data_IF_935541710878
#
_entry.id   IF_935541710878
#
_cell.length_a   1.000
_cell.length_b   1.000
_cell.length_c   1.000
_cell.angle_alpha   90.00
_cell.angle_beta   90.00
_cell.angle_gamma   90.00
#
_symmetry.space_group_name_H-M   'P 1'
#
loop_
_entity.id
_entity.type
_entity.pdbx_description
1 polymer ?
#
# COMPACT_ATOMS: atom_id res chain seq x y z
N UNK A 1 -0.94 -8.60 20.06
CA UNK A 1 -0.13 -9.04 18.90
C UNK A 1 -0.50 -7.93 17.97
N UNK A 2 0.62 -7.18 17.57
CA UNK A 2 0.78 -5.88 16.74
C UNK A 2 0.84 -6.26 15.60
N UNK A 3 1.63 -7.33 15.03
CA UNK A 3 2.46 -7.74 13.86
C UNK A 3 2.55 -9.24 13.48
N UNK A 4 2.11 -9.83 12.93
CA UNK A 4 2.35 -11.52 12.70
C UNK A 4 2.77 -11.43 11.31
N UNK A 5 3.77 -12.40 10.98
CA UNK A 5 4.27 -12.85 9.86
C UNK A 5 3.86 -14.10 9.51
N UNK A 6 2.84 -14.55 8.55
CA UNK A 6 2.60 -16.06 7.70
C UNK A 6 3.72 -16.00 6.70
N UNK A 7 4.09 -17.46 6.43
CA UNK A 7 5.28 -18.50 5.31
C UNK A 7 3.89 -18.63 4.37
N UNK A 8 5.41 -17.59 3.32
CA UNK A 8 4.14 -18.33 1.95
C UNK A 8 3.52 -19.65 1.64
N UNK A 9 2.61 -19.27 1.27
CA UNK A 9 1.37 -20.21 0.67
C UNK A 9 1.47 -20.74 -0.97
N UNK A 10 1.34 -21.43 -1.65
CA UNK A 10 1.27 -21.84 -2.60
C UNK A 10 0.60 -20.87 -3.68
N UNK A 11 -0.26 -19.96 -2.80
CA UNK A 11 -0.98 -18.71 -3.75
C UNK A 11 0.12 -17.63 -3.70
N UNK A 12 1.01 -17.50 -2.68
CA UNK A 12 1.61 -16.45 -2.73
C UNK A 12 3.01 -16.24 -3.70
N UNK A 13 2.89 -17.01 -4.41
CA UNK A 13 4.37 -16.85 -5.73
C UNK A 13 3.92 -15.83 -6.70
N UNK A 14 2.84 -15.64 -6.81
CA UNK A 14 2.06 -14.30 -7.84
C UNK A 14 2.56 -12.86 -6.98
N UNK A 15 2.95 -13.48 -5.10
CA UNK A 15 2.70 -11.83 -4.77
C UNK A 15 4.30 -10.88 -4.40
N UNK A 16 5.62 -11.89 -5.56
CA UNK A 16 7.00 -10.93 -5.21
C UNK A 16 6.46 -10.26 -6.26
N UNK A 17 6.57 -8.74 -4.97
CA UNK A 17 6.99 -6.96 -4.86
C UNK A 17 8.21 -7.55 -5.93
N UNK A 18 8.62 -6.48 -6.76
CA UNK A 18 9.51 -6.48 -7.80
C UNK A 18 10.82 -6.49 -7.07
N UNK A 19 11.67 -7.47 -7.73
CA UNK A 19 13.33 -7.47 -7.01
C UNK A 19 14.21 -6.08 -7.31
N UNK A 20 13.57 -5.14 -8.15
CA UNK A 20 14.10 -3.55 -8.24
C UNK A 20 13.60 -2.79 -6.86
N UNK A 21 12.56 -3.34 -6.25
CA UNK A 21 12.48 -2.47 -4.68
C UNK A 21 13.43 -3.12 -3.76
N UNK A 22 14.04 -3.95 -3.77
CA UNK A 22 14.58 -4.12 -2.79
C UNK A 22 16.34 -3.90 -3.04
N UNK A 23 16.67 -3.23 -3.66
CA UNK A 23 17.88 -2.85 -4.05
C UNK A 23 18.08 -1.24 -3.35
N UNK A 24 17.33 -0.54 -3.07
CA UNK A 24 17.15 0.49 -2.19
C UNK A 24 17.21 0.64 -0.97
N UNK A 25 18.32 0.26 -0.51
CA UNK A 25 18.97 -0.18 1.40
C UNK A 25 18.23 1.42 1.96
N UNK A 26 17.33 1.74 3.31
CA UNK A 26 16.64 1.80 3.86
C UNK A 26 15.86 2.80 3.53
N UNK A 27 14.65 1.59 4.02
CA UNK A 27 13.34 1.86 4.37
C UNK A 27 12.87 2.18 5.81
N UNK A 28 11.98 3.25 6.09
CA UNK A 28 12.03 4.09 8.02
C UNK A 28 11.20 3.50 8.66
N UNK A 29 10.13 1.94 8.17
CA UNK A 29 9.28 1.49 9.23
C UNK A 29 10.23 0.40 10.32
N UNK A 30 10.35 0.78 11.02
CA UNK A 30 11.49 -0.29 12.49
C UNK A 30 10.70 -1.29 13.06
N UNK A 31 8.76 -0.94 12.55
CA UNK A 31 8.14 -2.26 12.70
C UNK A 31 8.05 -3.31 11.90
N UNK A 32 8.58 -3.08 10.73
CA UNK A 32 8.93 -4.21 9.52
C UNK A 32 10.11 -5.03 9.57
N UNK A 33 10.46 -6.23 9.57
CA UNK A 33 11.24 -7.10 9.29
C UNK A 33 11.39 -7.77 8.44
N UNK A 34 11.85 -6.60 7.59
CA UNK A 34 12.41 -6.98 6.44
C UNK A 34 13.08 -8.22 5.55
N UNK A 35 14.03 -9.36 6.46
CA UNK A 35 14.58 -10.04 6.61
C UNK A 35 13.37 -11.41 5.73
N UNK A 36 12.44 -10.94 6.62
CA UNK A 36 11.15 -12.14 6.83
C UNK A 36 10.00 -11.56 4.78
N UNK A 37 10.11 -10.27 4.81
CA UNK A 37 9.46 -9.87 3.42
C UNK A 37 10.02 -10.64 2.16
N UNK A 38 11.53 -10.25 2.76
CA UNK A 38 12.46 -10.88 1.51
C UNK A 38 12.24 -12.51 1.16
N UNK A 39 12.15 -12.88 2.17
CA UNK A 39 11.90 -14.66 2.29
C UNK A 39 10.57 -15.00 1.60
N UNK A 40 9.67 -13.88 1.46
CA UNK A 40 8.38 -13.97 1.12
C UNK A 40 7.11 -14.15 2.15
N UNK A 41 7.29 -13.95 3.27
CA UNK A 41 6.60 -13.66 4.04
C UNK A 41 5.30 -12.36 4.11
N UNK A 42 4.28 -13.11 4.16
CA UNK A 42 3.21 -12.01 4.01
C UNK A 42 2.99 -11.17 5.90
N UNK A 43 3.11 -9.85 5.73
CA UNK A 43 2.32 -9.19 6.71
C UNK A 43 1.18 -9.07 7.02
N UNK A 44 1.08 -9.37 8.60
CA UNK A 44 -0.62 -8.81 8.81
C UNK A 44 0.11 -7.86 10.02
N UNK A 45 -0.75 -6.68 10.67
CA UNK A 45 -0.97 -5.92 11.63
C UNK A 45 -2.47 -4.91 11.70
N UNK A 46 -2.36 -5.43 13.19
CA UNK A 46 -3.55 -4.67 13.80
C UNK A 46 -3.70 -3.86 13.67
N UNK A 47 -5.24 -3.37 12.54
CA UNK A 47 -5.45 -1.34 12.33
C UNK A 47 -6.86 -1.16 12.81
N UNK A 48 -6.90 -0.27 13.02
CA UNK A 48 -8.64 0.11 12.85
C UNK A 48 -9.05 0.62 11.03
N UNK A 49 -9.84 -0.55 10.48
CA UNK A 49 -10.46 -0.11 9.26
C UNK A 49 -12.09 0.70 8.95
N UNK A 50 -12.29 1.23 8.81
CA UNK A 50 -13.75 1.91 8.30
C UNK A 50 -14.34 0.75 7.35
N UNK A 51 -14.82 0.13 7.43
CA UNK A 51 -15.70 -0.92 7.12
C UNK A 51 -17.14 -0.37 7.15
N UNK A 52 -17.75 -0.20 5.44
CA UNK A 52 -18.51 0.94 5.33
C UNK A 52 -19.22 1.98 5.95
N UNK A 53 -19.81 2.03 7.32
CA UNK A 53 -19.89 3.89 8.14
C UNK A 53 -19.51 2.97 9.81
N UNK A 54 -19.03 1.80 9.97
CA UNK A 54 -18.27 0.87 11.22
C UNK A 54 -16.99 0.99 11.60
N UNK A 55 -16.18 1.88 12.32
CA UNK A 55 -14.94 1.49 12.84
C UNK A 55 -14.79 0.38 13.53
N UNK A 56 -13.66 -0.97 12.44
CA UNK A 56 -13.58 -1.95 13.31
C UNK A 56 -12.39 -2.00 13.41
N UNK A 57 -11.73 -2.97 14.84
CA UNK A 57 -10.18 -3.28 14.73
C UNK A 57 -9.90 -4.94 13.94
N UNK A 58 -9.39 -4.45 12.90
CA UNK A 58 -9.37 -5.67 12.26
C UNK A 58 -7.49 -6.16 12.40
N UNK A 59 -7.53 -7.55 12.09
CA UNK A 59 -6.02 -7.97 11.76
C UNK A 59 -5.66 -8.16 10.01
N UNK A 60 -4.69 -7.26 9.51
CA UNK A 60 -5.18 -6.98 8.27
C UNK A 60 -4.14 -7.11 7.38
N UNK A 61 -3.83 -7.33 6.02
CA UNK A 61 -2.17 -7.77 5.29
C UNK A 61 -1.89 -6.80 4.67
N UNK A 62 -0.61 -6.39 5.24
CA UNK A 62 0.21 -4.66 4.44
C UNK A 62 0.73 -5.69 3.76
N UNK A 63 0.32 -4.63 2.26
CA UNK A 63 1.03 -4.80 1.08
C UNK A 63 1.70 -3.82 0.73
N UNK A 64 2.42 -3.21 1.25
CA UNK A 64 3.59 -2.61 0.71
C UNK A 64 4.19 -2.39 2.36
N UNK A 65 4.75 -3.36 2.65
CA UNK A 65 5.32 -3.05 3.62
C UNK A 65 7.13 -2.53 4.32
N UNK A 66 7.51 -2.32 2.65
CA UNK A 66 8.99 -1.90 2.22
C UNK A 66 8.50 -0.75 2.33
N UNK A 67 7.52 0.71 2.18
CA UNK A 67 7.47 2.25 1.77
C UNK A 67 6.08 2.33 2.35
N UNK A 68 5.66 1.72 4.00
CA UNK A 68 4.83 1.94 4.94
C UNK A 68 4.29 2.75 5.62
N UNK A 69 5.75 3.63 5.96
CA UNK A 69 6.16 4.35 6.90
C UNK A 69 4.69 5.62 6.99
N UNK A 70 4.41 6.47 5.60
CA UNK A 70 3.49 7.43 5.65
C UNK A 70 2.34 6.80 5.52
N UNK A 71 2.15 5.74 4.24
CA UNK A 71 0.61 5.68 4.24
C UNK A 71 1.11 3.71 4.05
N UNK A 72 -0.16 3.20 4.95
CA UNK A 72 -0.16 1.85 4.72
C UNK A 72 -1.54 1.52 3.88
N UNK A 73 -1.08 0.29 3.07
CA UNK A 73 -1.83 -0.07 1.93
C UNK A 73 -2.47 -2.15 2.11
N UNK A 74 -3.65 -1.91 2.53
CA UNK A 74 -4.09 -3.53 3.19
C UNK A 74 -5.15 -3.74 2.03
N UNK A 75 -5.09 -5.26 2.16
CA UNK A 75 -5.55 -5.84 1.49
C UNK A 75 -7.48 -5.91 1.36
N UNK A 76 -8.05 -5.35 0.48
CA UNK A 76 -9.38 -5.83 0.46
C UNK A 76 -10.17 -6.71 -0.27
N UNK A 77 -10.58 -8.09 0.76
CA UNK A 77 -10.29 -9.15 0.31
C UNK A 77 -11.66 -8.95 -0.18
N UNK A 78 -13.00 -8.16 -0.78
CA UNK A 78 -13.59 -8.15 -1.56
C UNK A 78 -13.46 -7.35 -2.89
N UNK A 79 -12.26 -6.71 -2.81
CA UNK A 79 -11.86 -6.16 -4.02
C UNK A 79 -11.84 -6.83 -5.31
N UNK A 80 -12.79 -6.50 -6.39
CA UNK A 80 -12.62 -6.93 -7.59
C UNK A 80 -11.32 -6.82 -8.57
N UNK A 81 -10.65 -7.50 -9.16
CA UNK A 81 -9.74 -7.41 -9.78
C UNK A 81 -9.67 -6.44 -11.36
N UNK A 82 -8.77 -5.24 -11.76
CA UNK A 82 -8.84 -4.74 -12.70
C UNK A 82 -8.22 -5.16 -13.75
N UNK A 83 -8.65 -4.93 -14.74
CA UNK A 83 -7.69 -4.98 -15.94
C UNK A 83 -7.05 -4.41 -16.30
N UNK A 84 -6.27 -3.38 -15.61
CA UNK A 84 -5.08 -2.30 -15.58
C UNK A 84 -4.13 -3.35 -15.46
N UNK A 85 -3.00 -3.33 -16.25
CA UNK A 85 -1.34 -3.97 -15.88
C UNK A 85 -0.66 -2.64 -15.22
N UNK A 86 -0.01 -2.73 -14.54
CA UNK A 86 0.55 -1.76 -12.97
C UNK A 86 1.65 -1.41 -14.35
N UNK A 87 2.09 -0.42 -14.22
CA UNK A 87 3.33 0.18 -15.40
C UNK A 87 4.60 0.12 -14.61
N UNK A 88 5.39 -0.38 -15.70
CA UNK A 88 7.14 -0.60 -15.03
C UNK A 88 7.29 -1.38 -14.20
N UNK A 89 6.08 -2.54 -13.87
CA UNK A 89 6.67 -3.72 -12.81
C UNK A 89 6.41 -2.87 -11.23
N UNK A 90 5.82 -1.90 -11.06
CA UNK A 90 5.54 -1.24 -9.42
C UNK A 90 3.77 -2.19 -9.25
N UNK A 91 3.87 -3.06 -8.80
CA UNK A 91 2.72 -3.54 -8.39
C UNK A 91 2.63 -3.89 -6.56
N UNK A 92 1.59 -3.75 -5.60
CA UNK A 92 0.92 -3.89 -4.96
C UNK A 92 0.97 -5.46 -4.77
N UNK A 93 1.44 -6.29 -3.38
CA UNK A 93 1.38 -7.66 -3.42
C UNK A 93 -0.53 -7.50 -3.47
N UNK A 94 -0.40 -8.53 -4.37
CA UNK A 94 -2.25 -8.75 -4.50
C UNK A 94 -2.31 -8.48 -6.21
N UNK A 95 -2.02 -7.31 -6.94
CA UNK A 95 -1.89 -7.16 -8.24
C UNK A 95 -2.80 -6.23 -8.36
N UNK A 96 -3.75 -5.65 -8.99
CA UNK A 96 -4.04 -4.75 -9.82
C UNK A 96 -5.42 -4.58 -9.28
N UNK A 97 -6.15 -4.35 -8.23
CA UNK A 97 -7.22 -4.72 -7.36
C UNK A 97 -7.94 -3.52 -7.68
N UNK A 98 -9.35 -3.24 -7.68
CA UNK A 98 -10.28 -2.09 -8.00
C UNK A 98 -10.83 -1.05 -6.62
N UNK A 99 -10.25 -1.56 -5.19
CA UNK A 99 -9.92 -0.97 -4.18
C UNK A 99 -9.19 -1.42 -3.06
N UNK A 100 -8.57 -1.12 -2.30
CA UNK A 100 -7.78 -0.82 -0.86
C UNK A 100 -8.50 -0.66 0.44
N UNK A 101 -7.59 -0.95 1.17
CA UNK A 101 -7.85 0.06 2.58
C UNK A 101 -6.43 0.61 2.80
N UNK A 102 -6.15 2.12 2.96
CA UNK A 102 -5.76 2.95 3.09
C UNK A 102 -5.55 3.61 4.19
N UNK A 103 -4.53 3.60 4.99
CA UNK A 103 -4.39 4.70 6.27
C UNK A 103 -2.84 5.41 5.61
N UNK A 104 -3.21 6.66 6.55
CA UNK A 104 -2.32 7.72 6.22
C UNK A 104 -1.78 8.07 7.98
N UNK A 105 -0.78 8.06 7.91
CA UNK A 105 -0.15 8.28 9.38
C UNK A 105 -0.79 7.29 10.22
N UNK A 106 -1.40 8.62 11.42
CA UNK A 106 -2.38 7.49 12.36
C UNK A 106 -3.64 7.20 12.18
N UNK A 107 -4.27 7.84 11.28
CA UNK A 107 -5.44 7.52 10.97
C UNK A 107 -6.11 6.53 10.61
N UNK A 108 -7.40 6.02 10.89
CA UNK A 108 -8.43 5.12 10.22
C UNK A 108 -8.60 4.63 8.86
N UNK A 109 -7.79 3.46 8.81
CA UNK A 109 -7.91 3.01 7.20
C UNK A 109 -9.16 3.54 6.69
N UNK A 110 -8.87 3.86 5.50
CA UNK A 110 -10.54 3.92 4.75
C UNK A 110 -10.58 3.45 3.43
N UNK A 111 -11.63 2.66 3.15
CA UNK A 111 -11.92 1.92 1.14
C UNK A 111 -11.60 3.10 0.52
N UNK A 112 -10.17 3.02 0.03
CA UNK A 112 -10.04 3.91 -1.51
C UNK A 112 -10.21 2.63 -2.61
N UNK A 113 -11.31 3.37 -3.46
CA UNK A 113 -10.93 2.47 -5.00
C UNK A 113 -10.57 3.62 -6.49
N UNK A 114 -10.50 2.90 -6.70
CA UNK A 114 -10.32 2.84 -8.06
C UNK A 114 -11.33 4.79 -8.81
N UNK A 115 -12.24 4.31 -8.56
CA UNK A 115 -13.43 5.33 -9.43
C UNK A 115 -13.19 6.86 -8.45
N UNK A 116 -12.58 6.67 -7.20
CA UNK A 116 -12.87 7.79 -6.42
C UNK A 116 -11.44 8.12 -5.95
N UNK A 117 -10.24 7.58 -6.78
CA UNK A 117 -8.99 7.83 -6.30
C UNK A 117 -8.40 9.38 -6.57
N UNK A 118 -8.78 10.03 -7.67
CA UNK A 118 -8.97 11.40 -7.51
C UNK A 118 -8.87 12.31 -6.87
N UNK A 119 -10.38 12.35 -6.15
CA UNK A 119 -10.86 12.70 -5.25
C UNK A 119 -10.59 12.89 -4.03
N UNK A 120 -9.06 11.66 -4.29
CA UNK A 120 -8.03 11.85 -2.69
C UNK A 120 -6.75 11.75 -2.47
N UNK A 121 -6.26 12.49 -4.42
CA UNK A 121 -5.30 12.50 -4.01
C UNK A 121 -4.83 13.97 -3.00
N UNK A 122 -5.75 15.02 -2.96
CA UNK A 122 -5.16 15.35 -1.88
C UNK A 122 -4.76 15.35 -0.43
N UNK A 123 -5.85 14.65 0.12
CA UNK A 123 -6.22 13.56 1.24
C UNK A 123 -4.70 12.89 1.14
N UNK A 124 -4.38 11.70 0.17
CA UNK A 124 -3.28 11.24 -0.08
C UNK A 124 -1.85 11.62 0.12
N UNK A 125 -1.75 13.09 -0.47
CA UNK A 125 -0.38 13.81 -0.83
C UNK A 125 -0.26 15.05 -0.72
N UNK A 126 -1.76 15.88 -0.43
CA UNK A 126 -1.55 17.30 -0.60
C UNK A 126 -0.88 17.90 0.57
N UNK A 127 -0.31 16.94 1.73
CA UNK A 127 0.46 17.45 2.76
C UNK A 127 1.76 17.90 2.13
N UNK A 128 2.24 17.47 1.35
CA UNK A 128 3.55 17.62 0.64
C UNK A 128 3.47 18.67 -0.95
N UNK A 129 3.08 19.47 -0.73
CA UNK A 129 2.97 20.58 -2.00
C UNK A 129 3.38 20.31 -2.83
N UNK A 130 5.05 20.20 -2.70
CA UNK A 130 5.63 19.88 -4.07
C UNK A 130 6.09 19.13 -4.82
N UNK A 131 5.29 17.90 -4.58
CA UNK A 131 5.14 16.85 -4.52
C UNK A 131 3.62 16.77 -5.08
N UNK A 132 2.37 17.02 -4.58
CA UNK A 132 1.53 17.36 -5.17
C UNK A 132 1.25 17.95 -6.13
N UNK A 133 1.87 19.28 -6.25
CA UNK A 133 1.48 20.04 -7.39
C UNK A 133 2.29 19.56 -8.88
N UNK A 134 3.67 18.96 -8.76
CA UNK A 134 4.53 18.41 -9.63
C UNK A 134 3.79 17.45 -10.56
N UNK A 135 2.73 16.53 -9.74
CA UNK A 135 2.33 15.08 -9.91
C UNK A 135 0.83 14.93 -10.02
N UNK A 136 0.11 15.85 -9.59
CA UNK A 136 -1.50 15.89 -9.76
C UNK A 136 -1.98 15.89 -10.52
N UNK A 137 -1.76 16.14 -11.80
CA UNK A 137 -2.10 15.54 -13.67
C UNK A 137 -1.87 14.23 -13.82
N UNK A 138 -0.49 13.73 -13.29
CA UNK A 138 -0.17 12.61 -13.87
C UNK A 138 -0.52 11.29 -12.72
N UNK A 139 -0.99 11.61 -11.97
CA UNK A 139 -1.70 10.80 -10.52
C UNK A 139 -2.51 9.52 -11.76
N UNK A 140 -2.64 7.68 -11.52
CA UNK A 140 -3.10 7.76 -11.96
C UNK A 140 -3.15 6.05 -11.01
N UNK A 141 -4.66 5.00 -11.17
CA UNK A 141 -4.96 4.51 -10.77
C UNK A 141 -3.69 2.88 -10.55
N UNK A 142 -3.69 2.71 -12.08
CA UNK A 142 -2.25 2.08 -12.40
C UNK A 142 -1.05 2.15 -11.66
N UNK A 143 -0.64 3.26 -11.21
CA UNK A 143 0.53 3.82 -10.54
C UNK A 143 0.31 4.08 -9.33
N UNK A 144 -0.76 3.85 -8.59
CA UNK A 144 -0.87 3.91 -7.16
C UNK A 144 0.66 3.34 -6.31
N UNK A 145 0.99 2.39 -6.37
CA UNK A 145 2.14 1.86 -5.56
C UNK A 145 3.33 2.89 -5.65
N UNK A 146 3.43 3.16 -6.87
CA UNK A 146 4.56 4.27 -7.57
C UNK A 146 4.79 5.41 -6.38
N UNK A 147 3.09 6.30 -6.77
CA UNK A 147 2.76 7.15 -6.30
C UNK A 147 3.04 7.42 -4.68
N UNK A 148 2.29 6.40 -4.12
CA UNK A 148 2.70 6.24 -2.75
C UNK A 148 4.20 5.79 -2.36
N UNK A 149 5.10 5.62 -3.35
CA UNK A 149 6.53 5.62 -3.09
C UNK A 149 7.18 6.54 -3.28
N UNK A 150 7.00 7.33 -4.18
CA UNK A 150 7.92 8.33 -4.58
C UNK A 150 7.56 9.24 -3.58
N UNK A 151 6.17 9.89 -2.94
CA UNK A 151 5.69 9.97 -2.11
C UNK A 151 6.21 10.28 -0.73
N UNK A 152 6.84 9.20 -0.11
CA UNK A 152 7.49 8.16 0.57
C UNK A 152 8.75 8.30 0.73
N UNK A 153 9.41 8.91 -0.44
CA UNK A 153 10.76 9.02 -0.81
C UNK A 153 11.26 10.55 -0.68
N UNK A 154 10.12 11.41 -1.44
CA UNK A 154 10.73 12.82 -2.09
C UNK A 154 9.98 13.67 -0.38
N UNK A 155 8.90 12.94 0.38
CA UNK A 155 8.17 14.01 1.48
C UNK A 155 8.65 12.97 2.66
N UNK A 156 10.25 13.98 3.29
CA UNK A 156 10.16 13.30 5.32
C UNK A 156 9.15 13.66 5.77
#
# INVERSE_FOLDING_TARGET
MKNMYLPPSGYDKLMRVNEKLYDTQKWSDENVNVEYIKQGYVLFEKSEVMIKKNKMTLLVQLLNPEFSGKIRVYLDPNASETTSYGVGGFKLAGGDAKSYYVKKGSEVAFKLQSKNYEEEYKHLYGDCATFFDANVKKFDWSDLAKNIFDYTKECK
#
